data_IF_707815469661
#
_entry.id   IF_707815469661
#
_cell.length_a   1.000
_cell.length_b   1.000
_cell.length_c   1.000
_cell.angle_alpha   90.00
_cell.angle_beta   90.00
_cell.angle_gamma   90.00
#
_symmetry.space_group_name_H-M   'P 1'
#
loop_
_entity.id
_entity.type
_entity.pdbx_description
1 polymer ?
#
# COMPACT_ATOMS: atom_id res chain seq x y z
N UNK A 1 8.89 55.61 -36.18
CA UNK A 1 9.59 57.03 -35.74
C UNK A 1 9.30 57.03 -34.40
N UNK A 2 10.14 57.52 -33.24
CA UNK A 2 9.65 58.12 -31.87
C UNK A 2 10.16 56.55 -30.79
N UNK A 3 11.31 56.19 -30.62
CA UNK A 3 12.21 56.99 -29.20
C UNK A 3 11.30 56.32 -28.22
N UNK A 4 11.90 55.71 -27.18
CA UNK A 4 13.08 56.17 -26.13
C UNK A 4 11.94 56.00 -24.59
N UNK A 5 12.58 54.69 -24.23
CA UNK A 5 12.64 55.24 -22.50
C UNK A 5 13.76 54.16 -21.78
N UNK A 6 14.68 54.09 -21.84
CA UNK A 6 15.53 53.23 -20.59
C UNK A 6 15.35 53.81 -19.62
N UNK A 7 14.99 52.92 -18.31
CA UNK A 7 15.36 53.39 -16.91
C UNK A 7 15.49 52.20 -15.77
N UNK A 8 17.03 52.43 -15.79
CA UNK A 8 18.22 51.80 -14.88
C UNK A 8 17.53 52.24 -13.50
N UNK A 9 17.15 51.20 -12.32
CA UNK A 9 17.50 51.53 -11.37
C UNK A 9 18.42 50.42 -10.64
N UNK A 10 19.08 50.53 -9.97
CA UNK A 10 19.81 49.63 -9.38
C UNK A 10 19.68 50.32 -7.81
N UNK A 11 19.15 49.40 -7.05
CA UNK A 11 18.79 49.92 -5.55
C UNK A 11 19.89 48.35 -4.67
N UNK A 12 21.46 48.75 -4.40
CA UNK A 12 22.19 48.27 -3.86
C UNK A 12 21.61 47.82 -2.28
N UNK A 13 20.75 46.79 -1.23
CA UNK A 13 21.00 47.02 -0.26
C UNK A 13 21.90 45.87 0.17
N UNK A 14 22.81 46.67 1.10
CA UNK A 14 23.74 46.54 2.20
C UNK A 14 23.44 46.22 3.24
N UNK A 15 22.87 45.10 3.94
CA UNK A 15 22.70 44.56 5.24
C UNK A 15 23.86 43.84 5.62
N UNK A 16 24.35 44.21 7.02
CA UNK A 16 25.18 44.22 7.89
C UNK A 16 25.22 42.47 8.49
N UNK A 17 26.09 41.87 8.28
CA UNK A 17 26.07 41.05 9.12
C UNK A 17 26.69 41.17 10.86
N UNK A 18 25.15 40.85 11.68
CA UNK A 18 25.75 41.03 13.31
C UNK A 18 25.75 38.93 13.26
N UNK A 19 27.14 39.49 14.01
CA UNK A 19 27.41 38.25 14.63
C UNK A 19 27.05 38.00 16.48
N UNK A 20 26.32 36.95 16.92
CA UNK A 20 25.84 37.00 18.05
C UNK A 20 26.78 35.60 18.52
N UNK A 21 28.06 35.78 19.16
CA UNK A 21 28.23 34.40 19.70
C UNK A 21 27.80 33.85 20.91
N UNK A 22 27.05 33.04 20.52
CA UNK A 22 26.39 32.06 21.67
C UNK A 22 27.35 31.54 22.44
N UNK A 23 27.22 31.18 23.99
CA UNK A 23 28.16 30.79 24.56
C UNK A 23 27.87 29.24 24.90
N UNK A 24 28.64 28.14 24.06
CA UNK A 24 28.70 26.80 24.11
C UNK A 24 28.67 26.84 25.57
N UNK A 25 27.56 25.95 26.24
CA UNK A 25 27.38 25.23 27.75
C UNK A 25 28.47 23.98 27.58
N UNK A 26 29.56 23.59 28.44
CA UNK A 26 30.16 22.61 28.20
C UNK A 26 29.10 21.60 29.00
N UNK A 27 28.56 20.67 28.08
CA UNK A 27 28.21 19.36 28.94
C UNK A 27 28.57 18.40 29.17
N UNK A 28 28.66 18.84 30.88
CA UNK A 28 29.09 17.72 31.80
C UNK A 28 28.39 16.75 31.99
N UNK A 29 29.37 15.59 31.30
CA UNK A 29 28.71 14.08 31.61
C UNK A 29 28.70 14.10 33.35
N UNK A 30 27.76 13.53 33.74
CA UNK A 30 27.93 13.08 35.79
C UNK A 30 29.29 11.88 35.21
N UNK A 31 30.13 12.09 35.87
CA UNK A 31 31.27 11.04 35.93
C UNK A 31 30.60 9.71 36.57
N UNK A 32 30.47 8.45 35.36
CA UNK A 32 29.90 7.03 35.59
C UNK A 32 30.91 6.67 36.86
N UNK A 33 31.05 6.19 38.13
CA UNK A 33 31.66 5.57 38.86
C UNK A 33 31.54 3.75 38.34
N UNK A 34 32.46 3.25 38.31
CA UNK A 34 32.46 2.25 38.01
C UNK A 34 32.25 0.98 38.92
N UNK A 35 32.52 1.76 40.29
CA UNK A 35 31.68 0.89 41.72
C UNK A 35 30.16 0.76 41.78
N UNK A 36 29.41 1.61 41.02
CA UNK A 36 27.67 1.12 41.16
C UNK A 36 27.30 0.39 39.65
N UNK A 37 28.15 -0.26 38.80
CA UNK A 37 27.75 -0.81 37.69
C UNK A 37 27.92 -2.37 38.56
N UNK A 38 28.24 -2.27 39.04
CA UNK A 38 28.37 -4.00 39.74
C UNK A 38 27.37 -4.05 40.86
N UNK A 39 26.34 -3.21 41.55
CA UNK A 39 25.70 -3.61 42.24
C UNK A 39 24.11 -3.66 41.76
N UNK A 40 24.01 -2.77 40.35
CA UNK A 40 22.58 -3.06 39.75
C UNK A 40 22.32 -4.05 39.16
N UNK A 41 23.02 -4.91 38.73
CA UNK A 41 22.80 -6.24 37.74
C UNK A 41 22.18 -7.43 38.79
N UNK A 42 21.98 -7.03 40.20
CA UNK A 42 21.59 -8.22 40.87
C UNK A 42 20.08 -8.62 41.15
N UNK A 43 19.59 -6.97 41.02
CA UNK A 43 17.94 -6.59 41.66
C UNK A 43 16.88 -6.48 40.19
N UNK A 44 17.18 -6.71 38.84
CA UNK A 44 16.09 -6.89 38.22
C UNK A 44 15.39 -7.94 37.97
N UNK A 45 14.47 -7.90 38.65
CA UNK A 45 13.03 -9.05 38.41
C UNK A 45 12.65 -8.44 36.88
N UNK A 46 12.95 -9.57 35.98
CA UNK A 46 12.05 -9.52 34.61
C UNK A 46 10.72 -9.67 34.81
N UNK A 47 9.57 -9.07 34.69
CA UNK A 47 8.33 -9.58 34.70
C UNK A 47 8.22 -10.45 33.52
N UNK A 48 7.46 -11.69 34.11
CA UNK A 48 7.18 -12.56 33.00
C UNK A 48 6.00 -12.63 32.19
N UNK A 49 6.65 -12.04 30.94
CA UNK A 49 5.50 -12.01 29.89
C UNK A 49 4.36 -12.74 29.69
N UNK A 50 3.25 -12.65 29.39
CA UNK A 50 1.93 -13.79 29.14
C UNK A 50 2.75 -14.30 27.79
N UNK A 51 2.82 -15.76 27.67
CA UNK A 51 3.37 -16.67 26.78
C UNK A 51 2.93 -16.12 25.37
N UNK A 52 3.27 -15.68 24.34
CA UNK A 52 3.05 -15.26 23.15
C UNK A 52 3.11 -17.11 22.34
N UNK A 53 2.12 -17.41 22.21
CA UNK A 53 1.91 -18.98 21.25
C UNK A 53 3.25 -18.66 20.30
N UNK A 54 4.25 -19.53 20.54
CA UNK A 54 5.27 -19.55 19.12
C UNK A 54 4.67 -20.77 18.61
N UNK A 55 4.08 -20.18 17.47
CA UNK A 55 3.69 -20.97 16.30
C UNK A 55 5.27 -21.03 15.82
N UNK A 56 5.55 -22.17 15.66
CA UNK A 56 7.15 -22.08 14.85
C UNK A 56 7.01 -22.88 13.68
N UNK A 57 6.51 -21.68 12.71
CA UNK A 57 7.15 -21.55 11.49
C UNK A 57 7.41 -20.38 11.07
N UNK A 58 9.05 -20.58 10.45
CA UNK A 58 9.61 -19.18 10.23
C UNK A 58 9.09 -18.14 8.96
N UNK A 59 7.90 -18.72 8.76
CA UNK A 59 6.87 -17.91 7.53
C UNK A 59 5.25 -17.87 8.07
N UNK A 60 5.10 -17.70 9.36
CA UNK A 60 3.56 -16.96 9.77
C UNK A 60 3.29 -15.99 10.20
N UNK A 61 4.57 -15.14 10.49
CA UNK A 61 4.48 -13.95 10.75
C UNK A 61 4.71 -12.89 9.51
N UNK A 62 5.46 -13.20 8.42
CA UNK A 62 5.13 -12.29 7.42
C UNK A 62 4.26 -12.24 6.64
N UNK A 63 3.49 -13.40 6.19
CA UNK A 63 2.33 -13.72 5.97
C UNK A 63 1.15 -13.00 6.07
N UNK A 64 0.91 -12.38 7.52
CA UNK A 64 0.33 -11.59 8.24
C UNK A 64 0.24 -10.15 7.39
N UNK A 65 1.65 -10.20 6.70
CA UNK A 65 1.65 -8.43 5.95
C UNK A 65 1.98 -8.24 4.54
N UNK A 66 0.67 -7.15 4.25
CA UNK A 66 0.91 -6.98 2.80
C UNK A 66 1.40 -6.01 2.19
N UNK A 67 2.22 -6.26 0.96
CA UNK A 67 2.93 -5.49 0.33
C UNK A 67 3.36 -5.51 -1.26
N UNK A 68 2.41 -4.72 -1.84
CA UNK A 68 2.08 -5.22 -3.39
C UNK A 68 2.31 -3.70 -3.82
N UNK A 69 3.47 -3.04 -4.12
CA UNK A 69 3.82 -1.89 -5.31
C UNK A 69 3.18 -2.06 -6.62
N UNK A 70 2.36 -1.02 -6.70
CA UNK A 70 2.06 -0.84 -8.19
C UNK A 70 3.34 -0.45 -9.01
N UNK A 71 3.31 -1.13 -10.17
CA UNK A 71 4.34 -0.50 -11.10
C UNK A 71 4.10 0.25 -12.50
N UNK A 72 4.07 1.23 -13.28
CA UNK A 72 3.80 1.64 -15.02
C UNK A 72 4.75 0.89 -15.80
N UNK A 73 4.55 0.14 -15.96
CA UNK A 73 5.28 -1.00 -17.01
C UNK A 73 5.29 0.07 -18.53
N UNK A 74 4.12 0.67 -18.99
CA UNK A 74 3.85 0.93 -19.98
C UNK A 74 2.72 2.07 -19.77
N UNK A 75 2.46 2.78 -21.05
CA UNK A 75 1.42 3.54 -21.53
C UNK A 75 -0.16 2.30 -21.23
N UNK A 76 -1.05 2.93 -20.09
CA UNK A 76 -1.54 2.13 -20.07
C UNK A 76 -1.51 0.72 -19.40
N UNK A 77 -0.23 0.25 -19.07
CA UNK A 77 -0.61 -1.06 -18.50
C UNK A 77 0.69 -0.87 -17.30
N UNK A 78 0.09 -1.57 -16.15
CA UNK A 78 0.54 -1.50 -14.71
C UNK A 78 0.54 -2.74 -14.23
N UNK A 79 1.53 -3.23 -13.15
CA UNK A 79 1.70 -4.50 -12.53
C UNK A 79 2.23 -4.14 -11.22
N UNK A 80 1.84 -5.56 -10.63
CA UNK A 80 2.37 -5.12 -8.81
C UNK A 80 2.53 -7.00 -8.92
N UNK A 81 3.79 -6.98 -7.95
CA UNK A 81 4.28 -8.11 -8.01
C UNK A 81 4.33 -8.03 -6.20
N UNK A 82 4.24 -9.19 -5.73
CA UNK A 82 5.04 -9.26 -3.74
C UNK A 82 6.37 -9.13 -3.67
N UNK A 83 7.01 -8.39 -3.05
CA UNK A 83 8.42 -8.27 -3.13
C UNK A 83 9.34 -8.95 -2.50
N UNK A 84 9.15 -10.20 -2.25
CA UNK A 84 9.78 -11.56 -2.49
C UNK A 84 10.11 -12.42 -3.59
N UNK A 85 11.81 -12.04 -4.46
CA UNK A 85 11.79 -12.47 -5.52
C UNK A 85 11.66 -13.77 -5.00
N UNK A 86 12.43 -14.60 -4.41
CA UNK A 86 12.53 -16.27 -3.78
C UNK A 86 10.91 -16.97 -3.75
N UNK A 87 9.92 -16.48 -3.33
CA UNK A 87 8.54 -17.02 -2.75
C UNK A 87 8.05 -17.55 -4.22
N UNK A 88 8.10 -19.11 -4.32
CA UNK A 88 7.45 -19.93 -5.21
C UNK A 88 5.70 -19.70 -5.65
N UNK A 89 5.09 -19.16 -4.13
CA UNK A 89 3.79 -18.58 -4.33
C UNK A 89 3.21 -17.33 -4.00
N UNK A 90 4.01 -16.54 -4.88
CA UNK A 90 4.24 -15.07 -4.76
C UNK A 90 2.94 -14.24 -5.62
N UNK A 91 2.09 -13.22 -5.25
CA UNK A 91 0.91 -12.50 -5.74
C UNK A 91 1.87 -11.89 -7.09
N UNK A 92 1.61 -11.99 -8.59
CA UNK A 92 1.79 -10.84 -9.22
C UNK A 92 0.08 -10.94 -9.85
N UNK A 93 0.73 -9.42 -10.56
CA UNK A 93 -0.94 -8.95 -11.31
C UNK A 93 -0.83 -7.91 -12.27
N UNK A 94 -0.89 -7.94 -13.54
CA UNK A 94 -0.86 -7.29 -14.43
C UNK A 94 -1.87 -6.52 -15.01
N UNK A 95 -2.36 -5.43 -15.22
CA UNK A 95 -3.56 -4.81 -15.50
C UNK A 95 -3.51 -4.22 -16.70
N UNK A 96 -3.64 -4.20 -17.95
CA UNK A 96 -3.72 -3.40 -19.18
C UNK A 96 -4.90 -2.53 -19.61
N UNK A 97 -4.86 -1.69 -20.09
CA UNK A 97 -5.73 -1.03 -20.64
C UNK A 97 -6.07 -1.85 -22.18
N UNK A 98 -7.43 -2.46 -22.31
CA UNK A 98 -8.23 -3.16 -23.42
C UNK A 98 -8.47 -1.88 -24.34
N UNK A 99 -9.44 -2.56 -25.03
CA UNK A 99 -10.21 -1.60 -25.96
C UNK A 99 -11.54 -0.60 -25.45
N UNK A 100 -11.74 0.70 -25.66
CA UNK A 100 -12.72 1.49 -24.45
C UNK A 100 -12.13 1.44 -23.30
N UNK A 101 -12.94 1.33 -22.45
CA UNK A 101 -13.30 1.27 -21.25
C UNK A 101 -12.89 -0.12 -20.44
N UNK A 102 -12.25 -0.97 -21.12
CA UNK A 102 -12.11 -2.52 -20.41
C UNK A 102 -10.61 -2.50 -20.30
N UNK A 103 -10.59 -3.29 -19.26
CA UNK A 103 -9.02 -3.28 -18.86
C UNK A 103 -8.65 -5.26 -19.21
N UNK A 104 -7.90 -5.86 -19.78
CA UNK A 104 -7.06 -6.82 -19.61
C UNK A 104 -6.22 -7.41 -18.34
N UNK A 105 -6.57 -7.86 -17.72
CA UNK A 105 -6.20 -8.63 -16.35
C UNK A 105 -5.43 -9.68 -16.43
N UNK A 106 -4.56 -9.92 -16.36
CA UNK A 106 -3.70 -11.51 -16.04
C UNK A 106 -3.41 -11.15 -14.31
N UNK A 107 -3.67 -11.95 -13.77
CA UNK A 107 -2.93 -12.39 -12.14
C UNK A 107 -2.56 -14.02 -11.97
N UNK A 108 -1.48 -13.96 -11.20
CA UNK A 108 -0.98 -14.69 -10.40
C UNK A 108 -0.70 -15.18 -9.09
N UNK A 109 -1.03 -16.39 -8.43
CA UNK A 109 -1.03 -16.07 -7.11
C UNK A 109 -1.23 -17.48 -6.71
N UNK A 110 -0.29 -18.05 -5.96
CA UNK A 110 0.17 -19.50 -5.86
C UNK A 110 1.30 -19.66 -6.71
N UNK A 111 0.33 -21.21 -7.15
CA UNK A 111 0.25 -22.03 -8.57
C UNK A 111 -0.36 -21.71 -9.39
N UNK A 112 -1.76 -21.02 -9.31
CA UNK A 112 -2.72 -20.51 -9.96
C UNK A 112 -2.43 -19.40 -10.65
N UNK A 113 -3.06 -19.25 -12.17
CA UNK A 113 -2.25 -18.40 -13.47
C UNK A 113 -4.00 -18.25 -13.62
N UNK A 114 -4.37 -16.84 -13.78
CA UNK A 114 -5.95 -16.66 -14.29
C UNK A 114 -5.87 -15.06 -15.24
N UNK A 115 -6.76 -15.26 -16.32
CA UNK A 115 -6.63 -14.35 -17.40
C UNK A 115 -7.90 -13.80 -17.12
N UNK A 116 -8.53 -12.64 -17.14
CA UNK A 116 -9.30 -11.68 -17.19
C UNK A 116 -9.77 -10.57 -17.73
N UNK A 117 -11.16 -10.25 -17.86
CA UNK A 117 -11.07 -8.69 -18.26
C UNK A 117 -12.14 -7.86 -16.95
N UNK A 118 -11.75 -6.63 -16.79
CA UNK A 118 -12.33 -5.41 -16.25
C UNK A 118 -13.10 -4.77 -17.00
N UNK A 119 -14.53 -4.83 -17.02
CA UNK A 119 -15.32 -4.01 -17.63
C UNK A 119 -16.02 -3.04 -16.94
N UNK A 120 -15.97 -1.55 -17.61
CA UNK A 120 -16.55 -0.48 -17.16
C UNK A 120 -18.05 -0.18 -17.71
N UNK A 121 -18.93 -0.13 -16.91
CA UNK A 121 -20.47 0.37 -16.85
C UNK A 121 -20.97 1.39 -16.08
N UNK A 122 -20.21 2.86 -16.34
CA UNK A 122 -20.78 3.95 -15.41
C UNK A 122 -19.87 3.84 -14.39
N UNK A 123 -20.38 3.86 -13.21
CA UNK A 123 -19.77 3.76 -11.61
C UNK A 123 -19.34 2.50 -11.44
N UNK A 124 -19.35 1.62 -12.14
CA UNK A 124 -19.40 0.14 -11.41
C UNK A 124 -18.59 -0.37 -12.63
N UNK A 125 -17.26 -1.33 -12.02
CA UNK A 125 -16.34 -1.98 -12.60
C UNK A 125 -16.66 -3.15 -12.20
N UNK A 126 -16.19 -4.46 -13.34
CA UNK A 126 -16.72 -5.84 -12.83
C UNK A 126 -15.35 -6.63 -13.82
N UNK A 127 -14.68 -6.96 -12.68
CA UNK A 127 -13.91 -8.20 -13.29
C UNK A 127 -14.16 -9.39 -13.46
N UNK A 128 -14.33 -9.89 -14.63
CA UNK A 128 -14.71 -11.30 -14.72
C UNK A 128 -13.31 -11.98 -15.05
N UNK A 129 -13.17 -13.60 -14.36
CA UNK A 129 -11.75 -14.27 -14.72
C UNK A 129 -12.54 -15.65 -14.58
N UNK A 130 -11.74 -16.58 -15.10
CA UNK A 130 -12.07 -18.47 -14.79
C UNK A 130 -12.35 -17.83 -12.95
N UNK A 131 -13.89 -18.53 -12.77
CA UNK A 131 -14.48 -18.78 -11.11
C UNK A 131 -14.06 -17.49 -10.38
N UNK A 132 -13.66 -16.10 -11.11
CA UNK A 132 -13.40 -15.30 -10.22
C UNK A 132 -14.66 -14.17 -11.22
N UNK A 133 -15.23 -13.62 -10.29
CA UNK A 133 -16.14 -12.30 -10.73
C UNK A 133 -16.55 -11.64 -9.68
N UNK A 134 -15.99 -10.55 -9.63
CA UNK A 134 -15.45 -9.37 -8.82
C UNK A 134 -16.17 -7.71 -9.10
N UNK A 135 -16.83 -6.71 -8.05
CA UNK A 135 -17.29 -5.66 -8.46
C UNK A 135 -17.39 -4.55 -8.00
N UNK A 136 -16.33 -3.56 -8.47
CA UNK A 136 -16.07 -2.19 -7.91
C UNK A 136 -17.50 -1.03 -8.14
N UNK A 137 -18.29 -1.36 -7.24
CA UNK A 137 -19.15 0.20 -7.43
C UNK A 137 -18.95 1.24 -6.46
N UNK A 138 -18.46 2.57 -7.07
CA UNK A 138 -18.49 3.55 -6.63
C UNK A 138 -19.55 4.35 -5.62
N UNK A 139 -19.54 4.52 -4.37
CA UNK A 139 -20.26 4.99 -4.04
C UNK A 139 -19.69 6.36 -2.86
N UNK A 140 -20.20 7.49 -3.60
CA UNK A 140 -19.81 8.51 -2.85
C UNK A 140 -18.19 8.66 -3.40
N UNK A 141 -17.28 8.98 -2.42
CA UNK A 141 -16.08 9.16 -2.54
C UNK A 141 -15.17 7.49 -2.30
N UNK A 142 -16.23 6.66 -2.28
CA UNK A 142 -15.37 5.22 -2.29
C UNK A 142 -16.12 4.16 -2.70
N UNK A 143 -15.55 3.47 -2.88
CA UNK A 143 -15.88 2.11 -3.77
C UNK A 143 -16.47 0.98 -2.72
N UNK A 144 -17.55 -0.10 -3.18
CA UNK A 144 -17.85 -1.08 -2.85
C UNK A 144 -17.49 -1.97 -3.52
N UNK A 145 -16.44 -3.18 -3.30
CA UNK A 145 -15.91 -4.31 -3.37
C UNK A 145 -17.13 -5.58 -3.25
N UNK A 146 -17.62 -6.19 -3.98
CA UNK A 146 -18.24 -7.53 -3.87
C UNK A 146 -18.25 -8.31 -4.82
N UNK A 147 -18.08 -9.44 -4.85
CA UNK A 147 -17.97 -10.81 -5.21
C UNK A 147 -17.58 -12.32 -4.97
N UNK A 148 -17.44 -13.12 -5.47
CA UNK A 148 -17.29 -14.66 -5.48
C UNK A 148 -15.52 -14.39 -6.28
N UNK A 149 -14.98 -15.42 -5.58
CA UNK A 149 -13.49 -15.78 -6.05
C UNK A 149 -13.57 -17.30 -5.74
N UNK A 150 -13.55 -18.09 -7.10
CA UNK A 150 -12.93 -19.45 -6.78
C UNK A 150 -11.01 -19.59 -6.40
N UNK A 151 -11.47 -20.10 -5.40
CA UNK A 151 -9.71 -20.84 -5.01
C UNK A 151 -9.74 -22.33 -5.48
N UNK A 152 -8.60 -22.70 -5.11
CA UNK A 152 -8.04 -23.58 -5.53
C UNK A 152 -9.00 -24.95 -4.82
N UNK A 153 -8.67 -26.45 -5.41
CA UNK A 153 -9.64 -27.36 -4.82
C UNK A 153 -11.22 -26.94 -5.08
N UNK A 154 -11.48 -26.03 -5.47
CA UNK A 154 -13.04 -25.68 -5.88
C UNK A 154 -13.99 -24.55 -4.87
N UNK A 155 -13.04 -24.55 -4.04
CA UNK A 155 -13.73 -23.44 -2.39
C UNK A 155 -13.97 -22.01 -3.22
N UNK A 156 -14.76 -21.59 -3.08
CA UNK A 156 -15.42 -20.15 -3.21
C UNK A 156 -15.10 -19.42 -1.54
N UNK A 157 -14.96 -18.10 -1.98
CA UNK A 157 -14.81 -17.12 -0.71
C UNK A 157 -15.80 -16.56 -1.62
N UNK A 158 -16.56 -15.89 -1.02
CA UNK A 158 -17.43 -14.34 -1.17
C UNK A 158 -16.97 -13.15 -0.57
N UNK A 159 -16.89 -12.06 -0.74
CA UNK A 159 -15.65 -10.94 -0.66
C UNK A 159 -16.95 -9.80 -0.09
N UNK A 160 -17.14 -9.14 0.76
CA UNK A 160 -17.55 -8.17 0.45
C UNK A 160 -17.06 -6.61 1.14
N UNK A 161 -16.38 -5.78 0.68
CA UNK A 161 -15.00 -5.05 1.33
C UNK A 161 -15.78 -3.75 1.03
N UNK A 162 -15.49 -2.56 1.95
CA UNK A 162 -16.02 -1.20 1.22
C UNK A 162 -14.11 -0.77 1.51
N UNK A 163 -13.97 -0.42 0.47
CA UNK A 163 -13.07 0.72 0.48
C UNK A 163 -13.62 2.08 0.40
N UNK A 164 -12.77 2.59 1.19
CA UNK A 164 -13.27 3.87 2.36
C UNK A 164 -11.93 4.85 2.03
N UNK A 165 -12.72 6.22 0.94
CA UNK A 165 -11.52 7.30 0.83
C UNK A 165 -11.09 8.16 2.32
N UNK A 166 -9.60 7.98 2.54
CA UNK A 166 -9.37 8.77 3.35
C UNK A 166 -9.64 10.32 3.00
N UNK A 167 -10.46 11.57 4.19
CA UNK A 167 -10.90 12.78 3.56
C UNK A 167 -9.71 13.75 3.40
N UNK A 168 -8.11 13.41 3.67
CA UNK A 168 -7.49 13.81 3.37
C UNK A 168 -6.32 13.70 2.21
N UNK A 169 -6.92 12.61 1.64
CA UNK A 169 -5.67 11.76 1.05
C UNK A 169 -6.60 11.23 -0.11
N UNK A 170 -5.48 11.15 -1.17
CA UNK A 170 -5.80 9.73 -2.38
C UNK A 170 -5.89 8.46 -2.19
N UNK A 171 -5.60 8.07 -0.76
CA UNK A 171 -5.82 7.09 -0.31
C UNK A 171 -6.83 6.38 0.01
N UNK A 172 -7.21 5.46 0.00
CA UNK A 172 -8.32 4.09 0.42
C UNK A 172 -7.41 3.74 1.06
N UNK A 173 -8.99 3.17 2.34
CA UNK A 173 -8.58 1.65 3.53
C UNK A 173 -9.33 0.89 3.55
N UNK A 174 -9.20 -0.56 3.37
CA UNK A 174 -10.17 -1.44 3.35
C UNK A 174 -9.85 -2.11 4.86
N UNK A 175 -11.04 -2.08 5.65
CA UNK A 175 -11.18 -2.29 6.85
C UNK A 175 -12.03 -3.36 6.93
N UNK A 176 -11.85 -4.71 7.10
CA UNK A 176 -13.03 -6.24 7.58
C UNK A 176 -12.35 -6.65 8.24
N UNK A 177 -13.18 -7.67 9.27
CA UNK A 177 -12.86 -8.73 10.21
C UNK A 177 -11.16 -9.41 9.55
N UNK A 178 -10.18 -9.41 9.96
CA UNK A 178 -8.62 -10.26 9.21
C UNK A 178 -8.31 -9.43 8.61
N UNK A 179 -8.83 -8.41 8.32
CA UNK A 179 -8.14 -7.49 6.60
C UNK A 179 -7.74 -6.15 7.08
N UNK A 180 -6.56 -5.69 7.23
CA UNK A 180 -6.86 -3.83 7.26
C UNK A 180 -5.35 -3.87 5.94
N UNK A 181 -5.96 -2.87 5.21
CA UNK A 181 -5.24 -2.81 4.01
C UNK A 181 -5.45 -0.86 3.74
N UNK A 182 -4.28 -0.40 3.14
CA UNK A 182 -4.23 1.24 2.72
C UNK A 182 -4.06 0.96 1.31
N UNK A 183 -4.45 1.45 0.51
CA UNK A 183 -4.63 0.90 -1.17
C UNK A 183 -4.50 2.64 -1.48
N UNK A 184 -3.25 2.98 -2.31
CA UNK A 184 -2.63 4.11 -2.84
C UNK A 184 -2.34 3.65 -4.45
N UNK A 185 -2.60 5.16 -5.31
CA UNK A 185 -1.46 4.84 -6.51
C UNK A 185 -0.10 4.21 -6.31
N UNK A 186 0.31 4.08 -5.17
CA UNK A 186 2.19 3.47 -5.30
C UNK A 186 1.64 2.15 -5.41
N UNK A 187 0.40 1.41 -4.22
CA UNK A 187 0.47 0.36 -4.27
C UNK A 187 -0.75 -0.25 -3.08
N UNK A 188 -0.29 -1.64 -2.50
CA UNK A 188 -1.53 -2.01 -1.46
C UNK A 188 -0.46 -2.18 -0.70
N UNK A 189 -0.44 -1.68 1.00
CA UNK A 189 0.35 -2.10 2.10
C UNK A 189 -0.97 -2.01 3.06
N UNK A 190 -0.56 -2.87 4.18
CA UNK A 190 -1.20 -3.54 5.59
C UNK A 190 -0.92 -4.91 6.23
N UNK A 191 -2.04 -5.01 6.56
CA UNK A 191 -2.23 -6.52 7.14
C UNK A 191 -2.94 -7.75 6.78
N UNK A 192 -3.04 -8.52 6.22
CA UNK A 192 -3.93 -9.75 6.10
C UNK A 192 -4.09 -10.77 7.34
N UNK A 193 -4.01 -11.12 8.50
CA UNK A 193 -3.93 -11.62 9.02
C UNK A 193 -4.90 -13.06 9.01
N UNK A 194 -6.24 -13.31 8.24
CA UNK A 194 -7.01 -14.04 8.09
C UNK A 194 -6.51 -14.49 6.79
N UNK A 195 -5.79 -15.70 6.62
CA UNK A 195 -5.57 -16.32 5.26
C UNK A 195 -6.57 -17.12 4.88
N UNK A 196 -7.69 -18.05 5.71
CA UNK A 196 -8.50 -18.56 5.32
C UNK A 196 -9.27 -17.81 4.40
N UNK A 197 -10.23 -16.51 4.85
CA UNK A 197 -10.90 -15.73 4.41
C UNK A 197 -10.32 -14.91 3.56
N UNK A 198 -8.58 -14.27 3.37
CA UNK A 198 -8.00 -13.55 2.47
C UNK A 198 -6.85 -14.02 1.96
N UNK A 199 -7.44 -15.48 1.28
CA UNK A 199 -5.53 -16.13 0.73
C UNK A 199 -5.35 -15.11 -0.31
N UNK A 200 -4.26 -15.66 -0.95
CA UNK A 200 -3.22 -14.57 -1.62
C UNK A 200 -4.20 -14.60 -3.48
N UNK A 201 -4.94 -15.15 -3.46
CA UNK A 201 -5.85 -15.36 -4.67
C UNK A 201 -6.37 -13.87 -5.05
N UNK A 202 -6.97 -14.19 -3.25
CA UNK A 202 -8.09 -12.91 -3.07
C UNK A 202 -7.69 -11.35 -2.91
N UNK A 203 -6.67 -11.40 -2.25
CA UNK A 203 -5.57 -10.06 -2.71
C UNK A 203 -5.01 -9.93 -4.08
N UNK A 204 -4.89 -10.71 -4.53
CA UNK A 204 -4.61 -10.37 -5.97
C UNK A 204 -5.50 -9.85 -7.00
N UNK A 205 -7.16 -10.28 -6.66
CA UNK A 205 -7.90 -9.78 -6.97
C UNK A 205 -8.43 -8.11 -6.53
N UNK A 206 -8.61 -8.64 -5.48
CA UNK A 206 -8.42 -6.82 -5.08
C UNK A 206 -7.18 -5.70 -5.77
N UNK A 207 -5.86 -6.25 -5.56
CA UNK A 207 -5.34 -5.53 -6.50
C UNK A 207 -5.23 -5.33 -7.81
N UNK A 208 -6.03 -6.32 -8.58
CA UNK A 208 -6.22 -5.81 -9.80
C UNK A 208 -7.54 -5.02 -9.94
N UNK A 209 -7.91 -4.89 -9.03
CA UNK A 209 -9.27 -3.94 -8.98
C UNK A 209 -8.85 -2.42 -8.80
N UNK A 210 -8.78 -2.33 -7.66
CA UNK A 210 -7.25 -1.36 -7.19
C UNK A 210 -6.53 -0.60 -8.18
N UNK A 211 -5.59 -1.29 -9.09
CA UNK A 211 -5.40 -0.71 -10.15
C UNK A 211 -6.07 -0.20 -11.21
N UNK A 212 -7.40 -0.91 -11.92
CA UNK A 212 -8.27 -0.91 -12.23
C UNK A 212 -8.81 0.78 -12.34
N UNK A 213 -9.23 0.75 -11.05
CA UNK A 213 -10.01 2.05 -10.47
C UNK A 213 -8.78 3.30 -10.36
N UNK A 214 -7.34 3.27 -10.64
CA UNK A 214 -6.57 4.71 -10.49
C UNK A 214 -6.46 4.29 -11.88
N UNK A 215 -6.61 3.17 -12.51
CA UNK A 215 -6.30 3.78 -13.88
C UNK A 215 -7.65 4.60 -14.80
N UNK A 216 -8.76 4.56 -14.00
CA UNK A 216 -9.84 5.38 -14.65
C UNK A 216 -9.68 6.85 -14.45
N UNK A 217 -10.37 7.28 -15.96
CA UNK A 217 -10.51 8.56 -16.12
C UNK A 217 -11.18 9.04 -14.75
N UNK A 218 -12.36 8.82 -14.36
CA UNK A 218 -13.32 9.21 -13.32
C UNK A 218 -12.69 9.75 -12.19
N UNK A 219 -11.24 9.40 -11.79
CA UNK A 219 -10.34 9.89 -10.91
C UNK A 219 -9.27 10.55 -10.90
N UNK A 220 -9.63 11.16 -12.51
CA UNK A 220 -8.88 12.53 -12.65
C UNK A 220 -7.51 12.18 -12.33
N UNK A 221 -7.11 11.64 -14.04
CA UNK A 221 -5.57 11.66 -14.39
C UNK A 221 -5.05 12.03 -15.60
#
# INVERSE_FOLDING_TARGET
>A
MRKSAILVLAALFTGAAAHAAGNAGAFELPALDAAALKTAAADIQVPVAPASRVSGYPGDQEQAKVWLPFRQEGPGWWSTSESDPFASDRIEVNVRSGFGDDFDVDFTAGFGHEMGTISRFGSRMELSAMGTRMTAEKWLDSYRLEGEVLLEKGRRVRIRLDMEKDFSSENYVIRSTGLLLNVNRFGITGEAPDTIGYPKKVLAVIAAMSIAIFQSPANGF
#
